data_IF_222022433533
#
_entry.id   IF_222022433533
#
_cell.length_a   1.000
_cell.length_b   1.000
_cell.length_c   1.000
_cell.angle_alpha   90.00
_cell.angle_beta   90.00
_cell.angle_gamma   90.00
#
_symmetry.space_group_name_H-M   'P 1'
#
loop_
_entity.id
_entity.type
_entity.pdbx_description
1 polymer ?
#
# COMPACT_ATOMS: atom_id res chain seq x y z
N UNK A 1 70.69 -16.62 23.64
CA UNK A 1 69.99 -16.72 22.96
C UNK A 1 68.67 -16.08 23.77
N UNK A 2 67.88 -14.93 23.00
CA UNK A 2 66.31 -14.29 23.00
C UNK A 2 66.73 -13.94 22.00
N UNK A 3 65.30 -14.45 21.23
CA UNK A 3 64.77 -13.60 20.01
C UNK A 3 63.58 -13.12 20.72
N UNK A 4 64.05 -11.58 21.24
CA UNK A 4 62.27 -10.79 21.08
C UNK A 4 61.67 -10.99 20.13
N UNK A 5 60.79 -11.41 20.41
CA UNK A 5 59.65 -11.65 19.77
C UNK A 5 58.78 -9.94 19.54
N UNK A 6 59.67 -9.09 18.77
CA UNK A 6 58.61 -8.09 18.30
C UNK A 6 57.15 -8.03 17.96
N UNK A 7 56.33 -8.21 18.40
CA UNK A 7 55.01 -8.68 18.25
C UNK A 7 54.38 -7.52 17.39
N UNK A 8 53.83 -8.12 16.23
CA UNK A 8 53.42 -6.98 15.35
C UNK A 8 52.37 -6.23 15.60
N UNK A 9 52.36 -5.72 16.95
CA UNK A 9 51.43 -5.37 17.73
C UNK A 9 51.08 -3.83 16.65
N UNK A 10 52.08 -3.08 15.90
CA UNK A 10 51.57 -2.17 15.01
C UNK A 10 50.23 -2.78 14.00
N UNK A 11 50.29 -3.68 13.63
CA UNK A 11 49.61 -4.27 12.87
C UNK A 11 48.15 -4.66 13.82
N UNK A 12 48.00 -4.87 14.73
CA UNK A 12 46.99 -4.88 15.58
C UNK A 12 46.24 -3.43 15.59
N UNK A 13 47.10 -3.08 15.96
CA UNK A 13 46.37 -0.92 16.00
C UNK A 13 45.91 -0.66 14.93
N UNK A 14 46.99 -0.91 13.66
CA UNK A 14 46.31 -0.32 12.34
C UNK A 14 45.14 -1.13 12.10
N UNK A 15 44.56 -2.50 12.47
CA UNK A 15 43.12 -3.21 11.96
C UNK A 15 42.42 -2.56 12.84
N UNK A 16 43.09 -2.57 14.19
CA UNK A 16 41.53 -1.94 14.74
C UNK A 16 41.47 -0.18 14.40
N UNK A 17 42.45 0.72 14.04
CA UNK A 17 42.10 1.32 14.03
C UNK A 17 41.11 1.85 12.03
N UNK A 18 41.23 1.21 11.61
CA UNK A 18 41.02 0.72 10.32
C UNK A 18 39.31 0.52 10.53
N UNK A 19 39.48 -0.39 11.31
CA UNK A 19 37.74 -1.00 11.50
C UNK A 19 36.88 -0.12 12.04
N UNK A 20 37.18 0.55 13.16
CA UNK A 20 37.09 1.77 13.60
C UNK A 20 36.26 2.73 12.60
N UNK A 21 37.59 3.26 12.31
CA UNK A 21 36.98 4.51 10.65
C UNK A 21 36.11 3.86 9.96
N UNK A 22 36.46 2.64 9.59
CA UNK A 22 35.46 2.17 8.82
C UNK A 22 33.80 2.32 9.27
N UNK A 23 34.00 2.02 10.65
CA UNK A 23 32.56 1.48 11.23
C UNK A 23 31.86 2.80 10.86
N UNK A 24 32.70 3.95 11.80
CA UNK A 24 32.05 5.37 11.58
C UNK A 24 31.82 5.88 10.57
N UNK A 25 32.81 5.62 9.30
CA UNK A 25 32.35 6.20 7.78
C UNK A 25 30.89 5.48 7.92
N UNK A 26 30.48 3.67 7.79
CA UNK A 26 29.81 2.67 7.50
C UNK A 26 28.56 4.08 7.82
N UNK A 27 28.80 4.13 9.39
CA UNK A 27 27.30 4.24 10.42
C UNK A 27 27.08 6.17 9.71
N UNK A 28 27.79 6.67 9.64
CA UNK A 28 27.39 8.48 9.27
C UNK A 28 27.78 8.24 7.99
N UNK A 29 27.82 8.24 6.75
CA UNK A 29 27.61 8.44 5.36
C UNK A 29 26.53 7.65 4.84
N UNK A 30 26.19 6.17 5.14
CA UNK A 30 25.33 5.35 4.88
C UNK A 30 24.38 4.91 6.31
N UNK A 31 23.82 5.25 6.88
CA UNK A 31 22.76 5.07 7.56
C UNK A 31 21.94 3.71 7.16
N UNK A 32 21.80 2.38 7.45
CA UNK A 32 20.61 1.44 6.74
C UNK A 32 19.74 2.18 7.01
N UNK A 33 19.22 2.46 5.48
CA UNK A 33 17.59 2.30 5.13
C UNK A 33 17.48 1.48 4.95
N UNK A 34 16.50 0.43 5.80
CA UNK A 34 15.55 -0.59 5.94
C UNK A 34 14.35 -0.25 4.92
N UNK A 35 14.83 -0.50 3.44
CA UNK A 35 13.99 -0.41 2.27
C UNK A 35 12.89 -1.34 2.50
N UNK A 36 13.35 -2.21 3.21
CA UNK A 36 11.82 -3.61 2.95
C UNK A 36 11.43 -3.78 4.67
N UNK A 37 11.09 -2.66 5.20
CA UNK A 37 10.26 -2.84 6.95
C UNK A 37 9.05 -3.58 6.37
N UNK A 38 9.32 -5.00 6.90
CA UNK A 38 7.87 -5.30 6.81
C UNK A 38 6.83 -4.87 8.01
N UNK A 39 5.87 -4.98 7.97
CA UNK A 39 4.83 -4.03 8.81
C UNK A 39 4.91 -4.93 10.19
N UNK A 40 5.09 -5.86 10.29
CA UNK A 40 5.83 -6.97 11.83
C UNK A 40 7.30 -6.38 12.43
N UNK A 41 7.83 -5.89 11.91
CA UNK A 41 9.15 -5.48 12.49
C UNK A 41 9.21 -3.61 12.85
N UNK A 42 7.97 -3.52 12.73
CA UNK A 42 7.41 -2.19 13.59
C UNK A 42 7.56 -2.28 15.14
N UNK A 43 8.35 -1.13 16.08
CA UNK A 43 7.82 -1.55 17.33
C UNK A 43 6.36 -0.96 17.82
N UNK A 44 6.27 -1.19 18.90
CA UNK A 44 5.17 -2.09 19.89
C UNK A 44 4.33 -0.36 19.53
N UNK A 45 4.48 0.82 20.00
CA UNK A 45 3.84 1.95 19.83
C UNK A 45 3.17 2.27 18.34
N UNK A 46 4.03 1.58 17.19
CA UNK A 46 3.29 1.97 15.76
C UNK A 46 2.71 0.74 15.32
N UNK A 47 2.58 -0.08 16.40
CA UNK A 47 1.73 -1.42 15.98
C UNK A 47 0.51 -0.78 16.21
N UNK A 48 0.84 -0.17 17.74
CA UNK A 48 -0.66 0.22 17.95
C UNK A 48 -1.18 1.20 17.65
N UNK A 49 -0.34 2.29 16.87
CA UNK A 49 -1.06 3.11 15.85
C UNK A 49 -1.65 2.74 14.72
N UNK A 50 -1.00 1.61 13.73
CA UNK A 50 -1.19 1.04 12.68
C UNK A 50 -2.75 0.31 13.18
N UNK A 51 -2.76 -0.29 14.30
CA UNK A 51 -4.22 -1.10 14.70
C UNK A 51 -5.23 0.34 14.54
N UNK A 52 -5.01 1.10 15.31
CA UNK A 52 -6.13 2.88 15.25
C UNK A 52 -6.52 2.80 13.89
N UNK A 53 -5.63 3.00 13.40
CA UNK A 53 -5.48 3.43 11.64
C UNK A 53 -6.53 2.94 10.37
N UNK A 54 -6.43 0.89 11.27
CA UNK A 54 -7.08 0.49 10.44
C UNK A 54 -9.00 0.36 11.38
N UNK A 55 -9.02 0.57 12.42
CA UNK A 55 -10.01 0.37 13.32
C UNK A 55 -10.78 1.51 12.72
N UNK A 56 -10.35 2.45 12.72
CA UNK A 56 -11.31 3.98 12.14
C UNK A 56 -12.00 3.89 10.40
N UNK A 57 -10.92 3.49 9.95
CA UNK A 57 -11.03 2.88 8.51
C UNK A 57 -12.37 1.94 8.75
N UNK A 58 -12.33 0.55 9.12
CA UNK A 58 -13.29 0.08 9.42
C UNK A 58 -14.42 0.48 10.00
N UNK A 59 -14.50 1.61 11.21
CA UNK A 59 -15.98 2.41 11.47
C UNK A 59 -16.46 3.28 10.21
N UNK A 60 -15.48 3.79 9.18
CA UNK A 60 -16.11 4.38 8.17
C UNK A 60 -16.75 3.51 7.07
N UNK A 61 -15.91 2.30 6.70
CA UNK A 61 -16.08 1.73 5.65
C UNK A 61 -16.75 0.30 5.63
N UNK A 62 -17.04 0.05 6.95
CA UNK A 62 -17.44 -1.09 7.69
C UNK A 62 -17.06 -2.65 6.78
N UNK A 63 -15.71 -2.33 5.74
CA UNK A 63 -15.26 -3.96 5.70
C UNK A 63 -14.38 -4.54 6.61
N UNK A 64 -15.15 -5.63 6.83
CA UNK A 64 -14.47 -6.49 7.58
C UNK A 64 -13.37 -7.34 6.95
N UNK A 65 -13.34 -8.32 5.51
CA UNK A 65 -12.47 -8.85 4.98
C UNK A 65 -11.27 -8.02 4.60
N UNK A 66 -11.44 -6.18 4.47
CA UNK A 66 -9.93 -5.72 4.51
C UNK A 66 -9.34 -5.16 5.53
N UNK A 67 -10.23 -5.11 6.56
CA UNK A 67 -9.25 -4.74 7.86
C UNK A 67 -8.91 -6.00 8.62
N UNK A 68 -9.16 -7.23 8.62
CA UNK A 68 -8.64 -7.96 8.71
C UNK A 68 -7.32 -8.64 7.67
N UNK A 69 -7.56 -8.82 6.63
CA UNK A 69 -6.47 -8.61 5.92
C UNK A 69 -5.38 -7.82 6.18
N UNK A 70 -5.06 -6.85 6.64
CA UNK A 70 -4.68 -5.51 6.74
C UNK A 70 -3.78 -5.83 8.35
N UNK A 71 -4.84 -6.47 9.14
CA UNK A 71 -4.27 -6.83 10.59
C UNK A 71 -3.14 -8.03 10.46
N UNK A 72 -3.81 -9.10 9.39
CA UNK A 72 -2.46 -9.88 9.40
C UNK A 72 -1.07 -9.70 9.01
N UNK A 73 -1.24 -8.27 8.38
CA UNK A 73 0.30 -7.84 8.22
C UNK A 73 1.05 -7.55 9.23
N UNK A 74 0.73 -7.02 10.09
CA UNK A 74 0.87 -7.06 11.76
C UNK A 74 2.02 -8.36 11.96
N UNK A 75 1.10 -9.44 12.02
CA UNK A 75 1.34 -10.85 12.47
C UNK A 75 1.25 -10.96 13.90
N UNK A 76 0.50 -10.19 14.47
CA UNK A 76 0.19 -10.59 16.31
C UNK A 76 -0.55 -11.57 16.34
N UNK A 77 -0.01 -12.27 17.48
CA UNK A 77 0.00 -13.48 17.93
C UNK A 77 -1.89 -14.02 18.28
N UNK A 78 -2.03 -12.75 18.55
CA UNK A 78 -3.54 -12.60 18.94
C UNK A 78 -4.21 -11.22 18.79
N UNK A 79 -5.04 -11.08 17.43
CA UNK A 79 -5.09 -9.42 16.83
C UNK A 79 -6.22 -9.25 18.19
N UNK A 80 -7.32 -9.69 18.10
CA UNK A 80 -8.24 -9.29 19.18
C UNK A 80 -8.43 -9.04 20.28
N UNK A 81 -7.18 -9.81 21.07
CA UNK A 81 -6.78 -10.05 22.49
C UNK A 81 -6.23 -8.66 22.43
N UNK A 82 -5.42 -8.18 21.30
CA UNK A 82 -4.57 -6.95 21.59
C UNK A 82 -5.16 -5.74 21.17
N UNK A 83 -6.65 -5.32 20.05
CA UNK A 83 -6.94 -4.77 19.91
C UNK A 83 -8.49 -4.34 21.11
N UNK A 84 -8.63 -5.49 21.77
CA UNK A 84 -9.51 -4.92 22.82
C UNK A 84 -8.66 -4.32 24.19
N UNK A 85 -7.50 -5.05 24.55
CA UNK A 85 -6.31 -4.52 25.33
C UNK A 85 -5.88 -2.96 24.96
N UNK A 86 -5.62 -2.72 23.91
CA UNK A 86 -5.86 -1.57 23.51
C UNK A 86 -7.26 -0.67 23.95
N UNK A 87 -8.08 -0.71 23.31
CA UNK A 87 -9.33 -0.02 23.32
C UNK A 87 -9.61 0.49 25.18
N UNK A 88 -9.56 -0.44 26.11
CA UNK A 88 -9.38 -0.78 27.32
C UNK A 88 -8.26 0.31 27.91
N UNK A 89 -7.19 0.09 27.56
CA UNK A 89 -6.37 1.91 27.87
C UNK A 89 -6.05 2.87 27.59
N UNK A 90 -6.96 2.97 26.19
CA UNK A 90 -7.66 4.04 25.45
C UNK A 90 -8.32 4.72 26.38
N UNK A 91 -9.86 4.04 26.99
CA UNK A 91 -10.31 4.53 27.86
C UNK A 91 -10.19 4.97 29.38
N UNK A 92 -8.76 3.95 29.55
CA UNK A 92 -8.26 4.29 31.08
C UNK A 92 -7.25 5.35 31.07
N UNK A 93 -6.27 6.30 29.72
CA UNK A 93 -5.50 7.07 29.87
C UNK A 93 -6.12 8.59 29.73
N UNK A 94 -7.67 8.57 29.36
CA UNK A 94 -8.24 9.46 28.96
C UNK A 94 -8.19 9.22 27.47
N UNK A 95 -7.99 8.88 26.57
CA UNK A 95 -7.65 8.95 25.28
C UNK A 95 -8.95 9.29 24.35
N UNK A 96 -9.27 9.22 23.48
CA UNK A 96 -10.52 9.53 22.67
C UNK A 96 -11.39 8.70 22.80
N UNK A 97 -12.51 8.57 23.25
CA UNK A 97 -13.62 7.77 23.73
C UNK A 97 -13.81 7.42 21.94
N UNK A 98 -13.95 8.00 21.39
CA UNK A 98 -14.21 7.76 19.83
C UNK A 98 -13.59 6.61 19.13
N UNK A 99 -12.05 6.73 19.63
CA UNK A 99 -10.89 5.65 18.89
C UNK A 99 -10.86 4.30 19.64
N UNK A 100 -11.44 4.46 21.11
CA UNK A 100 -12.39 3.16 22.03
C UNK A 100 -13.10 2.34 21.61
N UNK A 101 -13.86 3.57 20.87
CA UNK A 101 -14.95 2.53 20.49
C UNK A 101 -15.02 1.68 18.98
N UNK A 102 -14.01 2.40 18.38
CA UNK A 102 -13.75 2.07 16.68
C UNK A 102 -12.89 0.63 17.19
N UNK A 103 -11.79 0.64 17.94
CA UNK A 103 -10.77 -0.34 18.14
C UNK A 103 -11.80 -1.51 18.97
N UNK A 104 -12.75 -1.56 19.76
CA UNK A 104 -13.64 -2.22 20.33
C UNK A 104 -14.62 -3.32 19.17
N UNK A 105 -15.46 -1.82 18.64
CA UNK A 105 -15.78 -2.07 17.05
C UNK A 105 -15.59 -3.25 16.21
N UNK A 106 -14.26 -2.93 15.92
CA UNK A 106 -13.90 -4.05 15.19
C UNK A 106 -13.24 -5.47 16.12
N UNK A 107 -12.81 -5.28 17.37
CA UNK A 107 -12.30 -6.69 17.97
C UNK A 107 -13.52 -7.66 17.90
N UNK A 108 -14.90 -6.94 18.14
CA UNK A 108 -16.59 -7.76 18.56
C UNK A 108 -16.30 -8.08 16.94
N UNK A 109 -16.23 -7.60 15.71
CA UNK A 109 -16.55 -7.87 14.34
C UNK A 109 -15.72 -9.11 13.95
N UNK A 110 -14.15 -9.29 14.29
CA UNK A 110 -13.40 -9.97 14.23
C UNK A 110 -13.91 -11.37 15.07
N UNK A 111 -14.73 -11.38 16.15
CA UNK A 111 -14.65 -12.44 16.97
C UNK A 111 -16.19 -12.73 15.98
N UNK A 112 -17.43 -12.22 15.99
CA UNK A 112 -18.24 -12.73 14.69
C UNK A 112 -18.33 -13.95 13.42
N UNK A 113 -16.75 -12.99 12.92
CA UNK A 113 -16.16 -13.74 11.93
C UNK A 113 -15.92 -14.94 12.09
N UNK A 114 -15.84 -15.52 13.00
CA UNK A 114 -14.92 -17.30 13.36
C UNK A 114 -15.84 -17.86 13.90
N UNK A 115 -16.47 -17.25 14.58
CA UNK A 115 -18.16 -17.82 15.00
C UNK A 115 -19.41 -18.44 14.07
N UNK A 116 -19.30 -17.09 13.03
CA UNK A 116 -19.97 -17.44 12.10
C UNK A 116 -19.31 -18.52 10.40
N UNK A 117 -17.64 -18.70 11.16
CA UNK A 117 -17.06 -19.90 10.70
C UNK A 117 -16.90 -21.56 10.86
N UNK A 118 -17.46 -21.34 11.99
CA UNK A 118 -17.84 -22.71 13.31
C UNK A 118 -19.49 -22.41 13.01
N UNK A 119 -20.16 -21.94 12.69
CA UNK A 119 -21.33 -22.35 12.47
C UNK A 119 -21.34 -22.46 11.08
N UNK A 120 -21.41 -23.84 10.34
CA UNK A 120 -22.00 -24.37 9.37
C UNK A 120 -23.26 -24.83 9.55
N UNK A 121 -24.46 -24.31 8.70
CA UNK A 121 -25.98 -24.68 8.71
C UNK A 121 -25.80 -26.26 8.91
N UNK A 122 -25.92 -26.52 9.91
CA UNK A 122 -26.93 -28.33 10.16
C UNK A 122 -28.59 -27.55 10.32
N UNK A 123 -29.43 -27.71 9.62
CA UNK A 123 -30.55 -27.07 9.66
C UNK A 123 -31.42 -28.07 10.90
N UNK A 124 -32.35 -27.13 11.15
CA UNK A 124 -33.85 -27.90 12.34
C UNK A 124 -33.56 -27.34 13.50
N UNK A 125 -33.80 -26.40 14.29
CA UNK A 125 -35.36 -26.42 15.10
C UNK A 125 -35.16 -24.86 15.44
N UNK A 126 -36.31 -24.00 15.45
CA UNK A 126 -36.54 -23.30 15.95
C UNK A 126 -37.74 -22.99 17.62
N UNK A 127 -37.41 -22.93 18.37
CA UNK A 127 -37.31 -23.23 19.76
C UNK A 127 -38.28 -21.51 20.14
N UNK A 128 -39.59 -21.14 19.74
CA UNK A 128 -40.55 -20.94 20.73
C UNK A 128 -40.30 -20.48 21.84
N UNK A 129 -40.55 -18.93 21.99
CA UNK A 129 -41.09 -18.43 23.31
C UNK A 129 -42.39 -18.85 24.21
N UNK A 130 -41.96 -19.25 25.42
CA UNK A 130 -43.14 -18.58 26.40
C UNK A 130 -42.54 -18.25 27.72
N UNK A 131 -42.93 -17.25 28.95
CA UNK A 131 -43.31 -16.49 28.90
C UNK A 131 -42.58 -16.28 30.77
N UNK A 132 -42.27 -15.41 31.46
CA UNK A 132 -41.53 -14.91 33.21
C UNK A 132 -42.28 -15.97 34.23
N UNK A 133 -41.83 -15.73 35.49
CA UNK A 133 -42.22 -14.52 36.56
C UNK A 133 -41.07 -14.25 37.20
N UNK A 134 -41.17 -13.15 37.78
CA UNK A 134 -41.54 -12.18 38.95
C UNK A 134 -39.75 -12.56 39.79
N UNK A 135 -39.01 -11.52 39.75
CA UNK A 135 -38.60 -11.31 41.33
C UNK A 135 -38.70 -9.44 41.99
N UNK A 136 -39.87 -8.84 42.14
CA UNK A 136 -40.01 -7.55 43.19
C UNK A 136 -38.65 -7.18 43.65
N UNK A 137 -38.20 -5.86 43.59
CA UNK A 137 -38.33 -4.20 44.36
C UNK A 137 -37.38 -4.50 45.48
N UNK A 138 -37.08 -3.52 45.84
CA UNK A 138 -36.17 -2.13 46.23
C UNK A 138 -35.72 -2.25 47.74
N UNK A 139 -35.30 -1.21 48.46
CA UNK A 139 -35.76 0.60 48.25
C UNK A 139 -35.04 1.61 48.17
N UNK A 140 -35.41 2.26 47.77
CA UNK A 140 -35.32 3.99 48.27
C UNK A 140 -34.65 4.92 49.02
N UNK A 141 -33.85 5.97 47.92
CA UNK A 141 -33.21 7.30 48.74
C UNK A 141 -33.18 8.70 47.59
N UNK A 142 -34.26 9.06 48.28
CA UNK A 142 -34.24 10.12 47.20
C UNK A 142 -33.86 11.35 48.25
N UNK A 143 -33.37 12.78 47.64
CA UNK A 143 -33.19 13.93 47.72
C UNK A 143 -32.18 14.76 48.42
N UNK A 144 -31.91 15.56 47.47
CA UNK A 144 -31.11 17.03 48.18
C UNK A 144 -29.91 17.48 48.61
N UNK A 145 -28.80 17.92 48.24
CA UNK A 145 -29.12 19.63 48.26
C UNK A 145 -28.30 20.45 47.16
N UNK A 146 -28.36 21.34 46.91
CA UNK A 146 -27.75 22.61 46.24
C UNK A 146 -26.13 22.95 47.09
N UNK A 147 -25.22 23.00 46.05
CA UNK A 147 -24.18 23.71 46.44
C UNK A 147 -23.09 23.99 45.32
N UNK A 148 -23.12 25.54 45.27
CA UNK A 148 -21.87 26.71 44.70
C UNK A 148 -21.89 26.31 43.20
N UNK A 149 -22.45 27.29 42.50
CA UNK A 149 -21.55 27.66 41.13
C UNK A 149 -20.33 28.13 41.49
N UNK A 150 -19.52 28.09 40.96
CA UNK A 150 -18.11 28.11 40.80
C UNK A 150 -17.94 28.72 39.19
N UNK A 151 -17.62 30.31 39.53
CA UNK A 151 -17.48 30.88 38.63
C UNK A 151 -15.87 30.63 38.30
N UNK A 152 -15.70 29.81 37.07
CA UNK A 152 -14.68 29.87 36.45
C UNK A 152 -14.00 30.76 35.42
N UNK A 153 -13.01 31.29 35.39
CA UNK A 153 -12.50 32.54 34.43
C UNK A 153 -12.25 31.63 33.17
N UNK A 154 -13.22 32.57 32.06
CA UNK A 154 -13.30 32.53 31.08
C UNK A 154 -11.85 32.30 30.23
N UNK A 155 -11.36 31.40 29.86
CA UNK A 155 -10.11 30.91 29.01
C UNK A 155 -10.07 31.81 27.58
N UNK A 156 -9.09 32.77 26.85
CA UNK A 156 -8.89 33.41 25.60
C UNK A 156 -9.37 32.75 24.69
N UNK A 157 -9.73 33.51 23.81
CA UNK A 157 -10.49 33.01 22.18
C UNK A 157 -9.54 32.41 21.39
N UNK A 158 -9.86 30.72 20.93
CA UNK A 158 -8.73 30.24 20.22
C UNK A 158 -8.61 31.46 18.98
N UNK A 159 -7.29 31.67 18.49
CA UNK A 159 -6.52 32.28 17.16
C UNK A 159 -7.62 31.04 16.12
N UNK A 160 -8.22 31.34 14.81
CA UNK A 160 -8.60 30.87 14.00
C UNK A 160 -7.43 29.72 13.24
N UNK A 161 -7.21 28.27 13.86
CA UNK A 161 -6.49 27.71 13.00
C UNK A 161 -6.79 27.61 11.38
N UNK A 162 -5.83 27.82 10.60
CA UNK A 162 -6.33 27.33 8.93
C UNK A 162 -6.57 26.30 8.77
N UNK A 163 -7.91 26.83 8.20
CA UNK A 163 -8.45 25.33 7.87
C UNK A 163 -8.11 24.49 6.53
N UNK A 164 -8.45 23.23 6.62
CA UNK A 164 -7.98 22.17 5.78
C UNK A 164 -7.91 22.62 4.76
N UNK A 165 -6.85 23.19 3.48
CA UNK A 165 -7.27 23.06 2.02
C UNK A 165 -7.53 21.42 1.42
N UNK A 166 -8.66 20.98 1.55
CA UNK A 166 -8.77 19.44 0.53
C UNK A 166 -8.36 19.67 -0.80
N UNK A 167 -7.36 18.80 -0.68
CA UNK A 167 -6.80 19.06 -1.95
C UNK A 167 -7.39 17.74 -2.38
N UNK A 168 -8.01 18.01 -4.17
CA UNK A 168 -9.18 16.81 -4.29
C UNK A 168 -8.54 15.05 -4.45
N UNK A 169 -9.16 14.15 -3.74
CA UNK A 169 -9.01 12.96 -3.91
C UNK A 169 -8.38 12.38 -5.36
N UNK A 170 -7.47 11.74 -5.57
CA UNK A 170 -7.22 11.32 -7.10
C UNK A 170 -8.53 10.64 -7.24
N UNK A 171 -9.09 10.30 -8.31
CA UNK A 171 -10.53 9.65 -8.81
C UNK A 171 -9.69 8.73 -9.31
N UNK A 172 -9.73 7.53 -8.64
CA UNK A 172 -9.79 6.50 -9.80
C UNK A 172 -10.16 6.72 -11.05
N UNK A 173 -9.50 6.95 -12.37
CA UNK A 173 -9.95 6.76 -13.69
C UNK A 173 -10.79 5.27 -13.97
N UNK A 174 -11.81 5.40 -14.57
CA UNK A 174 -12.33 4.06 -14.58
C UNK A 174 -11.87 3.60 -15.76
N UNK A 175 -11.68 1.88 -16.05
CA UNK A 175 -10.75 1.71 -16.56
C UNK A 175 -11.81 1.52 -17.64
N UNK A 176 -11.46 2.60 -19.42
CA UNK A 176 -11.92 2.35 -20.11
C UNK A 176 -12.26 1.21 -20.45
N UNK A 177 -13.46 0.30 -20.71
CA UNK A 177 -13.81 -0.77 -21.25
C UNK A 177 -13.55 -0.59 -23.25
N UNK A 178 -11.91 -0.89 -23.11
CA UNK A 178 -11.42 -1.10 -24.34
C UNK A 178 -11.27 -1.95 -24.83
N UNK A 179 -12.65 -2.55 -25.39
CA UNK A 179 -13.25 -3.42 -26.54
C UNK A 179 -12.78 -3.24 -28.27
N UNK A 180 -12.63 -2.09 -28.05
CA UNK A 180 -11.70 -1.28 -29.30
C UNK A 180 -10.62 -2.49 -29.55
N UNK A 181 -10.01 -2.95 -30.68
CA UNK A 181 -8.57 -4.03 -30.67
C UNK A 181 -8.17 -2.73 -31.36
N UNK A 182 -6.79 -2.55 -31.04
CA UNK A 182 -5.26 -1.27 -31.59
C UNK A 182 -4.96 -1.61 -32.62
N UNK A 183 -5.14 -0.98 -33.78
CA UNK A 183 -4.41 -1.36 -34.90
C UNK A 183 -2.92 -0.40 -35.32
N UNK A 184 -1.77 -1.32 -35.57
CA UNK A 184 -0.83 -0.60 -35.67
C UNK A 184 -0.56 -0.06 -37.32
N UNK A 185 -0.68 1.44 -36.83
CA UNK A 185 -0.50 2.29 -37.26
C UNK A 185 0.71 2.84 -38.16
N UNK A 186 1.87 3.10 -37.70
CA UNK A 186 3.50 3.15 -38.07
C UNK A 186 4.17 2.26 -37.09
N UNK A 187 5.59 1.48 -37.90
CA UNK A 187 6.50 0.64 -37.04
C UNK A 187 7.29 1.55 -37.74
N UNK A 188 8.46 2.12 -36.99
CA UNK A 188 9.86 2.41 -38.08
C UNK A 188 10.49 2.41 -36.32
N UNK A 189 11.63 1.87 -37.50
CA UNK A 189 13.21 1.79 -36.69
C UNK A 189 13.77 3.07 -36.53
N UNK A 190 14.13 3.35 -35.25
CA UNK A 190 15.04 5.11 -35.12
C UNK A 190 16.39 4.96 -34.59
N UNK A 191 17.46 5.44 -35.32
CA UNK A 191 18.83 4.42 -35.74
C UNK A 191 19.51 6.17 -35.68
N UNK A 192 18.97 7.20 -35.37
CA UNK A 192 19.35 8.82 -35.21
C UNK A 192 19.93 9.37 -33.61
N UNK A 193 20.20 8.15 -33.02
CA UNK A 193 20.93 8.51 -31.64
C UNK A 193 19.76 9.48 -30.36
N UNK A 194 18.65 9.65 -31.53
CA UNK A 194 17.67 10.43 -30.13
C UNK A 194 16.94 9.30 -28.90
N UNK A 195 17.08 8.51 -29.25
CA UNK A 195 16.47 7.28 -28.03
C UNK A 195 17.49 6.49 -27.40
N UNK A 196 17.56 5.96 -26.61
CA UNK A 196 18.37 4.76 -26.01
C UNK A 196 19.02 4.00 -26.28
N UNK A 197 20.05 2.82 -26.51
CA UNK A 197 19.84 1.89 -27.37
C UNK A 197 19.03 0.66 -27.26
N UNK A 198 18.41 -0.17 -27.64
CA UNK A 198 17.38 -1.14 -27.36
C UNK A 198 15.72 -0.18 -26.64
N UNK A 199 15.75 0.55 -27.10
CA UNK A 199 14.30 1.08 -26.37
C UNK A 199 13.27 0.33 -27.34
N UNK A 200 12.54 -0.12 -26.80
CA UNK A 200 11.30 -0.40 -27.59
C UNK A 200 9.66 1.42 -27.11
N UNK A 201 9.72 2.25 -27.76
CA UNK A 201 8.68 3.29 -27.46
C UNK A 201 7.58 2.97 -28.19
N UNK A 202 6.15 2.94 -27.50
CA UNK A 202 5.00 2.69 -27.68
C UNK A 202 4.14 4.23 -27.41
N UNK A 203 3.54 4.83 -28.58
CA UNK A 203 2.08 5.81 -28.92
C UNK A 203 1.11 5.16 -29.42
N UNK A 204 0.46 5.26 -27.92
CA UNK A 204 -0.87 4.77 -28.09
C UNK A 204 -2.15 5.68 -28.35
N UNK A 205 -2.86 6.13 -29.60
CA UNK A 205 -3.76 7.26 -29.66
C UNK A 205 -4.71 6.43 -29.91
N UNK A 206 -6.25 7.15 -29.79
CA UNK A 206 -7.60 7.46 -29.54
C UNK A 206 -7.78 7.55 -30.84
N UNK A 207 -9.43 7.53 -31.33
CA UNK A 207 -10.04 8.07 -32.35
C UNK A 207 -10.03 9.10 -32.87
N UNK A 208 -10.11 9.96 -31.84
CA UNK A 208 -9.85 11.25 -32.01
C UNK A 208 -8.37 11.89 -32.03
N UNK A 209 -7.52 10.87 -32.20
CA UNK A 209 -6.22 11.16 -32.18
C UNK A 209 -5.85 11.82 -30.77
N UNK A 210 -6.51 11.48 -30.06
CA UNK A 210 -5.76 11.91 -28.74
C UNK A 210 -4.85 10.99 -27.66
N UNK A 211 -4.14 10.75 -27.15
CA UNK A 211 -3.20 9.99 -27.08
C UNK A 211 -4.01 9.79 -25.22
N UNK A 212 -4.00 8.00 -25.34
CA UNK A 212 -4.56 7.31 -24.60
C UNK A 212 -3.98 6.93 -23.13
N UNK A 213 -3.98 7.47 -22.02
CA UNK A 213 -3.51 6.34 -20.85
C UNK A 213 -4.10 5.76 -20.25
N UNK A 214 -3.66 4.85 -19.60
CA UNK A 214 -3.84 3.38 -18.86
C UNK A 214 -4.10 2.23 -19.86
N UNK A 215 -3.62 2.70 -20.99
CA UNK A 215 -3.92 1.20 -21.96
C UNK A 215 -2.64 0.19 -21.76
N UNK A 216 -2.71 -0.88 -21.59
CA UNK A 216 -2.70 -2.21 -20.93
C UNK A 216 -1.69 -2.44 -22.42
N UNK A 217 -0.23 -2.58 -21.85
CA UNK A 217 0.23 -3.18 -23.14
C UNK A 217 1.31 -4.73 -22.39
N UNK A 218 1.15 -5.67 -23.00
CA UNK A 218 1.60 -7.04 -22.94
C UNK A 218 2.82 -7.28 -23.93
N UNK A 219 4.19 -7.49 -23.43
CA UNK A 219 5.24 -7.82 -24.55
C UNK A 219 5.56 -9.00 -23.92
N UNK A 220 5.76 -10.13 -25.24
CA UNK A 220 6.08 -11.57 -24.84
C UNK A 220 7.48 -11.98 -25.91
N UNK A 221 8.31 -12.67 -24.82
CA UNK A 221 9.37 -13.11 -25.72
C UNK A 221 9.88 -14.23 -25.10
N UNK A 222 10.59 -15.27 -25.86
CA UNK A 222 11.50 -16.46 -25.49
C UNK A 222 10.45 -17.75 -24.69
N UNK A 223 10.65 -18.61 -24.67
CA UNK A 223 9.56 -19.62 -23.92
C UNK A 223 8.42 -18.87 -22.66
N UNK A 224 7.88 -18.31 -22.94
CA UNK A 224 6.43 -17.93 -22.55
C UNK A 224 6.84 -17.01 -21.26
N UNK A 225 7.87 -16.16 -21.42
CA UNK A 225 7.92 -15.12 -20.59
C UNK A 225 7.19 -13.91 -21.30
N UNK A 226 6.64 -12.97 -20.15
CA UNK A 226 5.90 -11.88 -20.59
C UNK A 226 6.32 -10.60 -19.48
N UNK A 227 5.91 -9.45 -20.07
CA UNK A 227 5.54 -8.57 -19.00
C UNK A 227 4.45 -7.30 -19.70
N UNK A 228 3.96 -7.02 -18.48
CA UNK A 228 2.72 -5.76 -18.46
C UNK A 228 3.03 -4.70 -18.15
N UNK A 229 2.62 -4.01 -19.10
CA UNK A 229 2.96 -2.61 -18.97
C UNK A 229 1.40 -1.57 -19.25
N UNK A 230 1.63 -0.12 -18.91
CA UNK A 230 0.58 0.45 -19.43
C UNK A 230 1.01 1.88 -19.73
N UNK A 231 0.51 2.75 -20.90
CA UNK A 231 0.57 3.83 -20.87
C UNK A 231 0.06 4.84 -19.89
N UNK A 232 0.88 5.98 -20.47
CA UNK A 232 0.31 7.46 -19.47
C UNK A 232 1.15 7.43 -17.93
N UNK A 233 2.15 6.54 -17.75
CA UNK A 233 2.90 6.96 -16.56
C UNK A 233 4.08 7.74 -16.86
N UNK A 234 4.39 8.24 -18.25
CA UNK A 234 5.02 9.32 -18.31
C UNK A 234 4.64 10.54 -18.93
N UNK A 235 3.76 11.47 -18.11
CA UNK A 235 2.51 12.25 -18.13
C UNK A 235 3.70 13.71 -19.14
N UNK A 236 4.78 13.81 -19.00
CA UNK A 236 5.77 14.61 -19.74
C UNK A 236 6.04 14.59 -20.85
N UNK A 237 5.91 13.22 -21.30
CA UNK A 237 6.23 13.07 -22.86
C UNK A 237 5.27 12.64 -23.52
N UNK A 238 4.35 12.05 -22.75
CA UNK A 238 2.83 12.01 -23.64
C UNK A 238 2.01 10.99 -22.29
N UNK A 239 0.50 11.07 -22.28
CA UNK A 239 -0.59 10.25 -21.98
C UNK A 239 -0.80 8.85 -22.52
N UNK A 240 -0.25 9.06 -23.88
CA UNK A 240 -0.21 7.67 -24.63
C UNK A 240 1.32 6.82 -24.85
N UNK A 241 1.70 7.51 -23.78
CA UNK A 241 3.78 7.01 -24.17
C UNK A 241 3.48 5.42 -23.38
N UNK A 242 4.26 4.71 -23.82
CA UNK A 242 4.77 3.68 -22.85
C UNK A 242 6.45 3.59 -23.61
N UNK A 243 7.19 3.10 -22.86
CA UNK A 243 8.46 2.31 -23.62
C UNK A 243 9.19 0.46 -22.49
N UNK A 244 9.75 0.50 -23.33
CA UNK A 244 10.39 -1.35 -22.80
C UNK A 244 11.79 -1.44 -23.13
N UNK A 245 12.54 -1.78 -22.04
CA UNK A 245 14.18 -2.30 -22.48
C UNK A 245 14.33 -3.37 -22.88
N UNK A 246 14.63 -3.65 -24.19
CA UNK A 246 14.66 -4.81 -25.06
C UNK A 246 16.36 -5.08 -24.58
N UNK A 247 16.27 -6.39 -24.27
CA UNK A 247 17.64 -7.12 -24.83
C UNK A 247 18.27 -8.06 -26.06
N UNK A 248 19.65 -7.61 -26.39
CA UNK A 248 20.14 -7.97 -27.57
C UNK A 248 20.04 -9.83 -27.63
N UNK A 249 19.67 -9.87 -29.38
CA UNK A 249 19.70 -11.02 -29.87
C UNK A 249 18.55 -11.76 -28.90
N UNK A 250 17.20 -11.03 -28.47
CA UNK A 250 15.59 -11.24 -28.53
C UNK A 250 14.98 -11.10 -29.00
N UNK A 251 13.84 -11.79 -29.71
CA UNK A 251 13.03 -11.12 -30.37
C UNK A 251 11.55 -11.32 -29.57
N UNK A 252 10.98 -9.86 -29.43
CA UNK A 252 9.49 -9.83 -28.92
C UNK A 252 8.49 -9.69 -29.58
N UNK A 253 7.36 -10.03 -29.08
CA UNK A 253 5.92 -9.90 -29.85
C UNK A 253 5.56 -8.65 -28.62
N UNK A 254 4.44 -7.58 -29.40
CA UNK A 254 3.56 -6.50 -28.60
C UNK A 254 2.42 -6.66 -28.95
N UNK A 255 1.52 -7.11 -27.42
CA UNK A 255 0.26 -6.69 -28.05
C UNK A 255 -0.55 -5.24 -26.87
N UNK A 256 -0.86 -4.34 -27.83
CA UNK A 256 -1.78 -3.36 -27.25
C UNK A 256 -3.21 -3.82 -26.91
N UNK A 257 -3.48 -3.55 -25.70
CA UNK A 257 -4.92 -3.72 -25.18
C UNK A 257 -5.42 -5.37 -25.20
N UNK A 258 -6.38 -6.22 -25.11
CA UNK A 258 -6.84 -7.32 -24.74
C UNK A 258 -7.13 -8.14 -26.17
N UNK A 259 -8.06 -6.75 -26.88
CA UNK A 259 -8.67 -7.38 -28.49
C UNK A 259 -7.82 -6.91 -29.02
N UNK A 260 -6.24 -6.80 -29.09
CA UNK A 260 -5.59 -6.76 -30.25
C UNK A 260 -4.58 -7.80 -31.16
N UNK A 261 -4.46 -7.63 -32.05
CA UNK A 261 -3.38 -8.05 -32.93
C UNK A 261 -1.89 -8.17 -32.17
N UNK A 262 -0.90 -9.36 -32.35
CA UNK A 262 0.18 -9.65 -31.92
C UNK A 262 0.72 -8.80 -32.80
N UNK A 263 1.74 -8.18 -32.70
CA UNK A 263 2.74 -7.64 -33.17
C UNK A 263 4.59 -8.56 -33.29
N UNK A 264 4.68 -9.32 -33.79
CA UNK A 264 6.08 -9.92 -33.93
C UNK A 264 6.86 -9.07 -34.22
N UNK A 265 8.39 -9.94 -34.13
CA UNK A 265 9.91 -9.62 -35.02
C UNK A 265 10.03 -8.35 -34.45
N UNK A 266 9.74 -7.39 -33.10
CA UNK A 266 10.82 -6.59 -32.35
C UNK A 266 11.79 -7.21 -32.18
N UNK A 267 12.49 -6.91 -32.54
CA UNK A 267 13.96 -7.15 -32.00
C UNK A 267 15.37 -5.71 -32.09
N UNK A 268 16.48 -5.74 -30.98
CA UNK A 268 17.26 -4.46 -31.06
C UNK A 268 17.62 -4.21 -32.52
N UNK A 269 17.07 -3.17 -33.07
CA UNK A 269 17.85 -2.85 -34.26
C UNK A 269 19.07 -3.29 -34.96
N UNK A 270 19.78 -3.98 -36.19
CA UNK A 270 20.65 -3.99 -36.15
C UNK A 270 22.16 -2.74 -36.22
N UNK A 271 21.38 -1.34 -36.05
CA UNK A 271 22.10 0.17 -36.28
C UNK A 271 22.31 0.16 -34.55
N UNK A 272 22.11 -0.94 -33.31
CA UNK A 272 21.98 -0.02 -31.79
C UNK A 272 20.81 0.64 -31.31
N UNK A 273 19.97 1.19 -32.26
CA UNK A 273 18.82 1.98 -32.16
C UNK A 273 17.79 1.31 -31.21
N UNK A 274 16.46 1.97 -31.83
CA UNK A 274 15.26 2.03 -30.63
C UNK A 274 14.47 2.25 -31.83
N UNK A 275 13.00 0.98 -31.24
CA UNK A 275 11.84 1.20 -32.34
C UNK A 275 10.85 2.32 -31.61
N UNK A 276 10.20 2.62 -33.16
CA UNK A 276 8.87 3.14 -32.18
C UNK A 276 7.76 2.96 -33.21
N UNK A 277 6.58 2.38 -32.05
CA UNK A 277 5.50 1.84 -32.84
C UNK A 277 4.68 2.57 -32.27
N UNK A 278 3.63 3.26 -33.52
CA UNK A 278 2.14 3.51 -33.00
C UNK A 278 0.99 3.28 -33.68
N UNK A 279 0.02 2.78 -32.40
CA UNK A 279 -1.14 2.29 -32.08
C UNK A 279 -2.63 2.84 -32.55
N UNK A 280 -3.17 3.07 -32.93
CA UNK A 280 -4.62 3.63 -33.14
C UNK A 280 -6.01 2.73 -32.48
N UNK A 281 -6.42 3.26 -31.78
CA UNK A 281 -7.88 2.34 -31.47
C UNK A 281 -8.57 2.28 -32.68
N UNK A 282 -8.71 1.08 -33.45
CA UNK A 282 -9.59 0.71 -34.17
C UNK A 282 -11.50 0.89 -33.59
N UNK A 283 -11.70 1.11 -34.84
CA UNK A 283 -13.66 1.32 -35.32
C UNK A 283 -14.21 0.01 -35.42
#
# INVERSE_FOLDING_TARGET
MNEERRGHWYLLTGLVLGLAAGLIISLALSPVRYIDAEPAALAERYKNEFRQWVALAYQADGNLPRASERLKLLQDADPRQALAAQAQRALGEGGSPDDARALAALAAALSGMEQAAVSTPTGGEQPTLPPGPGTESPPAGATRLAEAAVQTPTPPLPTPTPRATFTPRPSATPPRVLDAPFVMTKRQEVCDGSLPEGRLVVLVTGRDGNPLAGVPILVLWGEGKSSLFYTGLAPEISPGYADFQMEAGVSYTLRVGEASEAVGGLSVPACGGAWRVEFTEGG
#
